data_IF_005896985825
#
_entry.id   IF_005896985825
#
_cell.length_a   1.000
_cell.length_b   1.000
_cell.length_c   1.000
_cell.angle_alpha   90.00
_cell.angle_beta   90.00
_cell.angle_gamma   90.00
#
_symmetry.space_group_name_H-M   'P 1'
#
loop_
_entity.id
_entity.type
_entity.pdbx_description
1 polymer ?
#
# COMPACT_ATOMS: atom_id res chain seq x y z
N UNK A 1 -47.22 26.45 8.18
CA UNK A 1 -48.17 24.80 8.25
C UNK A 1 -47.49 24.02 8.77
N UNK A 2 -48.23 23.44 9.44
CA UNK A 2 -47.48 22.62 10.70
C UNK A 2 -47.43 21.33 9.95
N UNK A 3 -46.80 20.02 10.52
CA UNK A 3 -46.86 18.17 10.65
C UNK A 3 -45.84 18.09 9.22
N UNK A 4 -44.74 16.98 9.63
CA UNK A 4 -44.32 16.24 10.90
C UNK A 4 -44.87 14.60 10.33
N UNK A 5 -43.46 14.55 10.71
CA UNK A 5 -43.51 12.59 10.59
C UNK A 5 -41.62 12.79 11.35
N UNK A 6 -41.91 12.32 12.42
CA UNK A 6 -41.02 11.73 13.27
C UNK A 6 -41.30 9.97 13.36
N UNK A 7 -40.53 9.12 13.40
CA UNK A 7 -41.16 8.15 13.76
C UNK A 7 -39.84 7.01 14.29
N UNK A 8 -39.57 7.26 15.86
CA UNK A 8 -38.97 6.35 16.45
C UNK A 8 -39.42 4.83 16.82
N UNK A 9 -38.58 3.88 16.91
CA UNK A 9 -38.90 2.38 17.86
C UNK A 9 -37.62 1.73 17.63
N UNK A 10 -36.75 1.66 18.77
CA UNK A 10 -36.86 0.32 19.53
C UNK A 10 -37.33 -0.70 18.29
N UNK A 11 -36.44 -1.89 19.28
CA UNK A 11 -35.45 -2.03 19.99
C UNK A 11 -35.79 -3.66 20.19
N UNK A 12 -34.54 -4.84 19.78
CA UNK A 12 -34.90 -6.15 20.36
C UNK A 12 -33.42 -6.85 20.63
N UNK A 13 -33.12 -6.56 21.98
CA UNK A 13 -31.66 -7.26 22.45
C UNK A 13 -32.05 -9.61 22.23
N UNK A 14 -31.13 -9.91 21.67
CA UNK A 14 -31.47 -11.44 22.24
C UNK A 14 -29.95 -11.85 22.59
N UNK A 15 -29.62 -12.26 23.83
CA UNK A 15 -28.99 -13.35 23.74
C UNK A 15 -29.14 -14.17 24.06
N UNK A 16 -28.55 -15.80 23.68
CA UNK A 16 -28.92 -16.62 23.65
C UNK A 16 -26.93 -17.11 24.12
N UNK A 17 -27.03 -17.61 25.03
CA UNK A 17 -25.62 -18.62 25.11
C UNK A 17 -26.41 -20.48 25.86
N UNK A 18 -25.83 -21.53 25.00
CA UNK A 18 -25.89 -22.57 25.46
C UNK A 18 -24.15 -23.18 25.20
N UNK A 19 -23.64 -23.63 26.53
CA UNK A 19 -23.83 -24.87 27.32
C UNK A 19 -23.32 -26.26 26.15
N UNK A 20 -22.04 -26.14 26.22
CA UNK A 20 -21.59 -27.90 26.14
C UNK A 20 -21.75 -28.52 26.99
N UNK A 21 -20.80 -29.87 27.61
CA UNK A 21 -19.81 -30.16 26.53
C UNK A 21 -20.43 -32.11 26.25
N UNK A 22 -19.51 -32.59 26.07
CA UNK A 22 -17.85 -33.18 26.82
C UNK A 22 -16.99 -33.61 25.81
N UNK A 23 -15.86 -34.25 25.83
CA UNK A 23 -15.28 -35.26 25.29
C UNK A 23 -15.20 -36.45 25.95
N UNK A 24 -14.83 -37.42 24.94
CA UNK A 24 -14.33 -38.92 25.51
C UNK A 24 -12.80 -38.91 25.89
N UNK A 25 -12.64 -39.75 27.30
CA UNK A 25 -10.90 -39.83 26.93
C UNK A 25 -11.47 -41.49 27.34
N UNK A 26 -10.15 -42.06 27.33
CA UNK A 26 -9.37 -43.34 27.00
C UNK A 26 -9.70 -44.10 25.80
N UNK A 27 -8.90 -45.13 25.09
CA UNK A 27 -7.94 -45.91 25.67
C UNK A 27 -6.51 -46.28 25.27
N UNK A 28 -5.65 -47.05 25.76
CA UNK A 28 -4.49 -46.82 25.14
C UNK A 28 -4.50 -48.28 25.00
N UNK A 29 -3.67 -48.47 23.99
CA UNK A 29 -3.10 -50.59 23.17
C UNK A 29 -1.76 -50.01 23.00
N UNK A 30 -0.56 -50.39 23.45
CA UNK A 30 0.47 -51.15 22.63
C UNK A 30 0.22 -52.02 21.51
N UNK A 31 1.27 -50.77 20.48
CA UNK A 31 1.70 -52.34 19.91
C UNK A 31 3.11 -51.70 19.29
N UNK A 32 4.73 -52.19 19.88
CA UNK A 32 5.51 -52.26 19.63
C UNK A 32 5.81 -53.06 18.23
N UNK A 33 6.29 -52.22 16.53
CA UNK A 33 6.68 -53.11 16.05
C UNK A 33 8.53 -52.48 15.72
N UNK A 34 8.81 -53.65 16.08
CA UNK A 34 10.33 -53.73 15.72
C UNK A 34 10.77 -53.37 14.50
N UNK A 35 11.31 -52.14 13.76
CA UNK A 35 12.16 -52.09 12.75
C UNK A 35 13.67 -52.46 13.25
N UNK A 36 14.49 -53.12 12.51
CA UNK A 36 15.82 -53.31 12.77
C UNK A 36 16.25 -52.02 11.75
N UNK A 37 17.49 -51.80 11.54
CA UNK A 37 18.13 -50.93 10.15
C UNK A 37 19.77 -51.33 11.17
N UNK A 38 20.39 -51.69 9.90
CA UNK A 38 21.61 -52.24 10.07
C UNK A 38 22.78 -51.23 10.56
N UNK A 39 23.26 -50.63 11.27
CA UNK A 39 24.38 -50.00 11.65
C UNK A 39 25.46 -50.71 10.45
N UNK A 40 25.86 -50.29 9.22
CA UNK A 40 27.05 -50.37 8.91
C UNK A 40 28.29 -49.27 9.25
N UNK A 41 29.24 -50.10 10.20
CA UNK A 41 30.06 -48.95 9.48
C UNK A 41 30.80 -48.45 8.72
N UNK A 42 31.16 -47.23 8.69
CA UNK A 42 32.30 -46.39 7.66
C UNK A 42 32.58 -45.52 8.12
N UNK A 43 33.88 -45.79 9.02
CA UNK A 43 35.24 -44.47 8.97
C UNK A 43 35.08 -43.02 9.35
N UNK A 44 35.45 -42.46 10.08
CA UNK A 44 35.30 -41.22 10.56
C UNK A 44 36.46 -40.78 9.73
N UNK A 45 35.92 -39.55 9.54
CA UNK A 45 36.79 -38.23 8.95
C UNK A 45 36.31 -36.87 9.86
N UNK A 46 36.66 -35.97 10.28
CA UNK A 46 36.57 -35.02 10.84
C UNK A 46 37.18 -33.82 9.91
N UNK A 47 36.09 -33.18 9.48
CA UNK A 47 36.38 -32.15 9.20
C UNK A 47 36.37 -30.57 9.67
N UNK A 48 37.50 -30.24 10.08
CA UNK A 48 38.08 -28.35 10.19
C UNK A 48 36.79 -27.73 10.67
N UNK A 49 36.95 -26.92 11.32
CA UNK A 49 35.72 -25.94 11.80
C UNK A 49 36.08 -24.65 10.87
N UNK A 50 35.39 -24.44 9.87
CA UNK A 50 36.10 -23.49 9.11
C UNK A 50 34.80 -22.91 7.85
N UNK A 51 34.65 -23.98 7.68
CA UNK A 51 34.16 -24.05 5.99
C UNK A 51 32.78 -24.61 5.53
N UNK A 52 31.36 -24.20 5.79
CA UNK A 52 29.99 -24.68 6.05
C UNK A 52 29.81 -24.28 4.70
N UNK A 53 30.03 -25.27 3.58
CA UNK A 53 30.20 -25.19 2.06
C UNK A 53 29.06 -24.86 1.42
N UNK A 54 28.44 -24.00 0.46
CA UNK A 54 28.05 -23.37 -0.26
C UNK A 54 26.67 -24.94 -0.55
N UNK A 55 27.40 -26.06 -0.83
CA UNK A 55 26.12 -27.04 -0.98
C UNK A 55 25.66 -27.74 0.11
N UNK A 56 26.44 -27.60 1.42
CA UNK A 56 25.72 -27.98 2.75
C UNK A 56 24.59 -27.05 3.49
N UNK A 57 24.96 -25.46 2.69
CA UNK A 57 23.48 -24.39 3.28
C UNK A 57 22.88 -24.59 2.38
N UNK A 58 23.02 -24.77 0.84
CA UNK A 58 21.58 -25.37 0.34
C UNK A 58 20.72 -26.41 0.19
N UNK A 59 21.58 -27.41 0.85
CA UNK A 59 21.04 -28.64 1.14
C UNK A 59 20.36 -28.62 2.31
N UNK A 60 20.71 -27.95 3.60
CA UNK A 60 19.89 -27.87 4.54
C UNK A 60 18.74 -26.67 3.90
N UNK A 61 19.10 -25.73 3.35
CA UNK A 61 17.63 -24.74 3.23
C UNK A 61 16.78 -25.68 2.56
N UNK A 62 17.09 -26.88 1.39
CA UNK A 62 16.30 -28.03 0.88
C UNK A 62 15.63 -28.51 2.03
N UNK A 63 15.91 -29.50 2.72
CA UNK A 63 15.71 -30.29 4.10
C UNK A 63 14.65 -29.45 4.91
N UNK A 64 14.86 -28.01 4.74
CA UNK A 64 13.75 -27.03 5.89
C UNK A 64 12.91 -26.72 5.16
N UNK A 65 12.65 -26.54 3.44
CA UNK A 65 11.88 -26.65 2.88
C UNK A 65 10.56 -27.69 2.46
N UNK A 66 11.16 -29.09 2.58
CA UNK A 66 10.65 -30.39 2.46
C UNK A 66 9.99 -30.55 3.58
N UNK A 67 10.62 -30.20 4.98
CA UNK A 67 10.12 -30.22 6.02
C UNK A 67 9.00 -29.38 6.01
N UNK A 68 9.08 -28.21 6.20
CA UNK A 68 8.00 -27.31 6.04
C UNK A 68 6.56 -27.60 5.33
N UNK A 69 7.22 -28.45 3.69
CA UNK A 69 5.57 -28.68 2.93
C UNK A 69 5.09 -29.68 3.65
N UNK A 70 5.98 -30.78 4.20
CA UNK A 70 5.07 -32.07 4.87
C UNK A 70 4.52 -31.63 6.00
N UNK A 71 5.08 -30.98 7.32
CA UNK A 71 5.10 -30.87 8.88
C UNK A 71 4.18 -30.04 9.45
N UNK A 72 4.39 -28.93 8.47
CA UNK A 72 3.58 -27.42 9.18
C UNK A 72 2.15 -27.55 8.60
N UNK A 73 1.51 -27.53 9.81
CA UNK A 73 -0.15 -26.77 9.42
C UNK A 73 -0.07 -26.42 8.47
N UNK A 74 -1.48 -26.54 7.40
CA UNK A 74 -2.00 -26.24 6.68
C UNK A 74 -2.46 -24.35 6.93
N UNK A 75 -3.02 -24.51 8.21
CA UNK A 75 -2.82 -22.48 8.73
C UNK A 75 -1.53 -22.28 8.99
N UNK A 76 -0.45 -22.50 9.46
CA UNK A 76 0.51 -22.05 9.41
C UNK A 76 1.50 -21.82 8.30
N UNK A 77 1.47 -22.74 7.40
CA UNK A 77 2.02 -22.74 6.12
C UNK A 77 1.71 -21.16 5.44
N UNK A 78 0.61 -20.73 5.85
CA UNK A 78 0.03 -19.67 5.28
C UNK A 78 0.25 -18.01 6.08
N UNK A 79 0.68 -18.52 7.38
CA UNK A 79 1.39 -17.32 7.89
C UNK A 79 3.18 -17.21 7.86
N UNK A 80 3.11 -16.58 6.49
CA UNK A 80 4.32 -16.05 6.51
C UNK A 80 5.36 -14.87 7.47
N UNK A 81 5.26 -15.40 8.62
CA UNK A 81 5.66 -14.40 9.93
C UNK A 81 6.39 -13.71 9.61
N UNK A 82 7.03 -13.29 9.00
CA UNK A 82 8.51 -12.55 8.66
C UNK A 82 9.20 -12.39 7.02
N UNK A 83 8.77 -13.03 5.96
CA UNK A 83 9.43 -13.60 5.07
C UNK A 83 10.28 -12.04 4.01
N UNK A 84 10.01 -11.27 4.92
CA UNK A 84 10.90 -9.77 3.98
C UNK A 84 11.52 -9.46 5.34
N UNK A 85 12.17 -8.05 5.58
CA UNK A 85 12.82 -7.42 6.26
C UNK A 85 11.69 -5.83 6.65
N UNK A 86 10.52 -5.75 7.07
CA UNK A 86 9.72 -4.83 7.19
C UNK A 86 10.61 -3.29 6.30
N UNK A 87 10.61 -2.71 5.37
CA UNK A 87 11.09 -1.63 5.01
C UNK A 87 11.88 -0.64 5.90
N UNK A 88 13.07 -0.18 6.12
CA UNK A 88 13.24 0.36 7.28
C UNK A 88 12.51 1.88 7.15
N UNK A 89 12.04 2.11 6.01
CA UNK A 89 11.93 3.90 5.81
C UNK A 89 10.11 3.75 5.03
N UNK A 90 8.76 3.45 5.79
CA UNK A 90 7.79 3.13 5.28
C UNK A 90 7.51 4.04 4.01
N UNK A 91 7.70 5.32 3.96
CA UNK A 91 7.42 6.90 2.93
C UNK A 91 7.86 6.23 2.25
N UNK A 92 9.29 6.09 1.92
CA UNK A 92 10.37 5.98 0.45
C UNK A 92 9.60 4.49 -0.05
N UNK A 93 9.40 3.03 0.70
CA UNK A 93 8.97 2.21 0.04
C UNK A 93 7.24 2.76 -1.27
N UNK A 94 6.35 3.52 0.28
CA UNK A 94 5.22 3.80 -0.65
C UNK A 94 5.58 4.61 -1.69
N UNK A 95 6.64 5.66 -2.17
CA UNK A 95 6.81 6.33 -3.01
C UNK A 95 6.85 5.84 -3.89
N UNK A 96 8.22 4.58 -3.39
CA UNK A 96 8.89 4.07 -5.34
C UNK A 96 7.69 3.28 -5.67
N UNK A 97 6.73 2.03 -4.89
CA UNK A 97 4.93 1.74 -5.63
C UNK A 97 4.71 2.81 -6.08
N UNK A 98 3.93 4.06 -5.71
CA UNK A 98 3.48 5.24 -6.24
C UNK A 98 4.01 5.19 -7.83
N UNK A 99 5.56 5.77 -7.66
CA UNK A 99 5.58 5.74 -9.34
C UNK A 99 5.57 4.57 -9.90
N UNK A 100 5.55 3.27 -9.78
CA UNK A 100 5.55 1.69 -10.35
C UNK A 100 3.73 1.71 -10.59
N UNK A 101 3.05 2.40 -10.03
CA UNK A 101 1.21 2.31 -10.03
C UNK A 101 0.87 3.33 -10.93
N UNK A 102 1.62 4.23 -11.18
CA UNK A 102 1.42 5.78 -12.14
C UNK A 102 0.06 5.65 -13.36
N UNK A 103 -0.61 4.42 -13.98
CA UNK A 103 -1.49 4.20 -14.69
C UNK A 103 -2.63 3.68 -14.54
N UNK A 104 -3.29 3.23 -13.38
CA UNK A 104 -4.16 2.19 -13.03
C UNK A 104 -4.91 3.05 -11.56
N UNK A 105 -5.62 3.76 -11.24
CA UNK A 105 -6.87 4.44 -10.70
C UNK A 105 -7.06 3.31 -9.78
N UNK A 106 -7.04 2.40 -9.59
CA UNK A 106 -7.85 1.30 -8.63
C UNK A 106 -6.30 0.66 -8.47
N UNK A 107 -5.11 1.00 -8.92
CA UNK A 107 -3.88 0.57 -7.71
C UNK A 107 -3.72 1.55 -7.25
N UNK A 108 -3.80 2.60 -7.91
CA UNK A 108 -3.33 4.10 -6.58
C UNK A 108 -4.17 3.98 -5.70
N UNK A 109 -5.29 4.14 -5.41
CA UNK A 109 -6.50 3.73 -4.49
C UNK A 109 -6.23 2.92 -3.54
N UNK A 110 -5.99 1.93 -4.14
CA UNK A 110 -5.23 0.34 -3.27
C UNK A 110 -3.95 0.81 -2.76
N UNK A 111 -2.98 1.75 -3.13
CA UNK A 111 -2.06 1.96 -2.58
C UNK A 111 -2.13 2.74 -1.25
N UNK A 112 -2.94 3.90 -1.40
CA UNK A 112 -3.33 4.74 -0.55
C UNK A 112 -4.34 4.32 0.83
N UNK A 113 -4.99 3.47 0.76
CA UNK A 113 -5.25 2.11 1.80
C UNK A 113 -4.98 1.19 2.04
N UNK A 114 -3.90 1.11 1.69
CA UNK A 114 -2.56 0.53 2.64
C UNK A 114 -1.65 1.55 3.51
N UNK A 115 -1.89 2.47 3.20
CA UNK A 115 -0.52 3.59 3.34
C UNK A 115 -1.14 3.95 5.07
N UNK A 116 -2.15 4.36 4.47
CA UNK A 116 -3.40 4.88 5.65
C UNK A 116 -3.62 4.17 6.68
N UNK A 117 -3.08 2.64 6.37
CA UNK A 117 -3.44 1.26 7.73
C UNK A 117 -2.10 1.17 8.04
N UNK A 118 -0.88 1.51 7.91
CA UNK A 118 -0.07 1.60 8.50
C UNK A 118 1.04 2.60 9.58
N UNK A 119 0.60 3.47 8.66
CA UNK A 119 0.74 4.49 9.11
C UNK A 119 -0.12 5.58 10.00
N UNK A 120 -0.62 5.97 10.91
CA UNK A 120 -1.28 6.76 11.53
C UNK A 120 -1.33 8.24 11.28
N UNK A 121 0.40 9.00 10.87
CA UNK A 121 0.38 10.44 10.13
C UNK A 121 1.28 9.99 8.75
N UNK A 122 0.47 9.64 8.01
CA UNK A 122 0.57 9.60 6.34
C UNK A 122 1.58 11.33 5.76
N UNK A 123 2.31 10.91 5.13
CA UNK A 123 3.42 12.29 4.66
C UNK A 123 2.61 12.74 3.56
N UNK A 124 2.47 14.21 4.29
CA UNK A 124 1.32 15.07 2.96
C UNK A 124 2.18 15.39 1.52
N UNK A 125 3.26 15.00 1.32
CA UNK A 125 4.17 15.29 0.21
C UNK A 125 3.49 13.43 -0.86
N UNK A 126 3.72 12.69 0.07
CA UNK A 126 2.78 11.37 -0.15
C UNK A 126 1.51 11.27 -0.84
N UNK A 127 0.57 12.07 0.09
CA UNK A 127 -0.98 12.08 -0.03
C UNK A 127 -0.89 12.80 -1.47
N UNK A 128 -0.54 13.94 -1.75
CA UNK A 128 -0.37 15.44 -2.62
C UNK A 128 0.46 13.95 -4.01
N UNK A 129 1.28 13.51 -4.14
CA UNK A 129 1.47 12.60 -5.32
C UNK A 129 0.78 11.77 -5.61
N UNK A 130 -0.23 11.29 -4.53
CA UNK A 130 -1.20 10.01 -4.71
C UNK A 130 -2.26 10.65 -5.50
N UNK A 131 -2.66 11.67 -5.06
CA UNK A 131 -3.90 12.29 -5.48
C UNK A 131 -3.21 13.11 -6.97
N UNK A 132 -2.07 13.73 -7.27
CA UNK A 132 -1.98 14.30 -8.79
C UNK A 132 -1.47 13.01 -9.60
N UNK A 133 -1.07 11.85 -9.10
CA UNK A 133 -0.92 10.71 -10.11
C UNK A 133 -2.44 10.34 -10.39
N UNK A 134 -3.62 10.35 -9.56
CA UNK A 134 -4.88 10.03 -9.66
C UNK A 134 -5.41 11.00 -10.62
N UNK A 135 -5.12 12.06 -10.97
CA UNK A 135 -5.49 13.59 -11.58
C UNK A 135 -4.62 13.18 -13.19
N UNK A 136 -3.61 12.54 -13.37
CA UNK A 136 -2.93 11.62 -14.05
C UNK A 136 -3.50 11.24 -15.10
N UNK A 137 -4.28 10.01 -14.43
CA UNK A 137 -4.89 8.95 -15.12
C UNK A 137 -5.80 9.15 -15.62
N UNK A 138 -6.74 11.07 -14.98
CA UNK A 138 -7.71 10.85 -16.11
C UNK A 138 -7.24 12.85 -16.80
N UNK A 139 -6.23 12.54 -16.88
CA UNK A 139 -5.88 13.57 -17.71
C UNK A 139 -5.84 13.72 -19.31
N UNK A 140 -5.94 15.05 -20.05
CA UNK A 140 -6.36 15.38 -21.23
C UNK A 140 -6.02 14.07 -22.30
N UNK A 141 -5.26 13.48 -21.96
CA UNK A 141 -4.56 12.35 -23.02
C UNK A 141 -5.31 10.91 -22.62
N UNK A 142 -6.24 11.10 -21.69
CA UNK A 142 -6.62 9.97 -21.62
C UNK A 142 -8.09 9.32 -21.58
N UNK A 143 -8.06 7.95 -22.17
CA UNK A 143 -9.52 7.81 -23.19
C UNK A 143 -10.69 7.98 -21.54
N UNK A 144 -11.38 8.01 -20.77
CA UNK A 144 -11.76 7.88 -19.87
C UNK A 144 -13.12 8.99 -19.98
N UNK A 145 -14.52 8.29 -20.03
CA UNK A 145 -15.40 8.73 -20.38
C UNK A 145 -15.92 9.50 -18.80
N UNK A 146 -16.60 10.22 -18.53
CA UNK A 146 -17.20 11.44 -17.81
C UNK A 146 -17.66 10.10 -16.57
N UNK A 147 -18.73 9.01 -17.15
CA UNK A 147 -18.82 8.38 -16.06
C UNK A 147 -18.19 7.25 -15.31
N UNK A 148 -16.67 7.39 -15.55
CA UNK A 148 -15.68 6.83 -15.18
C UNK A 148 -15.32 7.40 -13.80
N UNK A 149 -14.72 8.79 -13.92
CA UNK A 149 -14.52 9.86 -13.05
C UNK A 149 -15.69 9.91 -12.33
N UNK A 150 -17.00 10.19 -12.41
CA UNK A 150 -17.88 10.19 -11.35
C UNK A 150 -17.63 8.73 -10.74
N UNK A 151 -17.44 7.82 -11.05
CA UNK A 151 -17.17 5.91 -10.67
C UNK A 151 -16.46 6.46 -9.40
N UNK A 152 -15.18 7.44 -9.51
CA UNK A 152 -14.24 7.55 -8.83
C UNK A 152 -14.68 7.95 -7.31
N UNK A 153 -15.73 9.98 -7.99
CA UNK A 153 -16.12 10.44 -6.92
C UNK A 153 -16.96 9.34 -6.09
N UNK A 154 -17.83 8.46 -6.33
CA UNK A 154 -18.36 7.38 -5.45
C UNK A 154 -18.03 6.75 -4.09
N UNK A 155 -16.07 6.44 -4.45
CA UNK A 155 -15.83 5.61 -4.01
C UNK A 155 -15.44 6.55 -2.61
N UNK A 156 -15.45 5.58 -1.50
CA UNK A 156 -15.30 6.29 0.40
C UNK A 156 -13.99 6.31 -0.06
N UNK A 157 -13.28 5.45 -0.82
CA UNK A 157 -11.41 5.84 0.02
C UNK A 157 -11.14 7.15 -0.85
N UNK A 158 -11.91 7.37 -2.27
CA UNK A 158 -11.31 8.65 -2.50
C UNK A 158 -11.92 9.84 -1.88
N UNK A 159 -12.77 10.41 -1.03
CA UNK A 159 -13.28 11.17 -0.12
C UNK A 159 -12.53 10.63 0.72
N UNK A 160 -11.94 9.84 1.57
CA UNK A 160 -10.96 9.88 2.60
C UNK A 160 -9.74 10.19 2.17
N UNK A 161 -9.14 9.94 0.90
CA UNK A 161 -8.14 11.01 0.23
C UNK A 161 -8.05 12.21 0.09
N UNK A 162 -9.27 12.95 -0.06
CA UNK A 162 -9.41 14.42 -0.27
C UNK A 162 -10.16 14.92 1.15
N UNK A 163 -10.21 14.11 2.11
CA UNK A 163 -10.55 14.80 3.78
C UNK A 163 -9.13 14.53 4.40
N UNK A 164 -8.44 13.90 4.59
CA UNK A 164 -6.83 13.63 4.56
C UNK A 164 -5.94 15.34 4.27
N UNK A 165 -6.27 15.21 2.64
CA UNK A 165 -5.91 16.71 1.96
C UNK A 165 -6.34 17.93 2.45
N UNK A 166 -7.61 17.84 3.14
CA UNK A 166 -8.26 19.07 3.18
C UNK A 166 -7.71 19.48 5.07
N UNK A 167 -7.88 18.27 5.74
CA UNK A 167 -6.73 18.48 7.42
C UNK A 167 -6.32 18.84 7.49
N UNK A 168 -5.15 18.66 6.47
CA UNK A 168 -3.63 19.29 6.17
C UNK A 168 -3.16 19.92 5.35
N UNK A 169 -4.65 20.99 4.92
CA UNK A 169 -4.02 21.88 4.23
C UNK A 169 -3.56 23.12 4.23
N UNK A 170 -2.80 23.21 5.98
CA UNK A 170 -2.04 23.50 5.93
C UNK A 170 -0.40 23.76 5.66
N UNK A 171 -0.16 22.44 5.12
CA UNK A 171 1.10 21.59 4.91
C UNK A 171 1.21 21.95 3.26
N UNK A 172 0.64 22.66 2.81
CA UNK A 172 0.70 22.77 1.25
C UNK A 172 1.63 23.81 0.92
N UNK A 173 2.82 23.35 0.13
CA UNK A 173 3.93 24.21 -0.57
C UNK A 173 3.23 24.80 -1.48
N UNK A 174 3.83 26.25 -1.89
CA UNK A 174 3.65 26.86 -3.12
C UNK A 174 4.12 25.70 -4.75
N UNK A 175 4.89 25.00 -4.46
CA UNK A 175 5.28 24.26 -5.46
C UNK A 175 4.66 22.62 -5.94
N UNK A 176 3.25 22.31 -5.08
CA UNK A 176 1.91 21.65 -5.23
C UNK A 176 1.12 22.17 -6.07
N UNK A 177 0.95 23.39 -5.71
CA UNK A 177 -0.30 23.90 -5.93
C UNK A 177 -0.83 23.75 -7.62
N UNK A 178 0.29 24.11 -8.74
CA UNK A 178 -0.45 23.60 -10.19
C UNK A 178 -0.54 22.30 -10.20
N UNK A 179 0.30 21.46 -9.73
CA UNK A 179 -0.21 19.74 -9.72
C UNK A 179 -1.03 19.44 -9.58
N UNK A 180 -1.95 20.17 -8.19
CA UNK A 180 -3.33 19.67 -7.61
C UNK A 180 -4.31 20.22 -8.01
N UNK A 181 -4.12 21.59 -8.92
CA UNK A 181 -5.15 21.96 -9.59
C UNK A 181 -5.09 21.37 -10.80
N UNK A 182 -4.24 20.91 -11.59
CA UNK A 182 -4.34 19.96 -12.27
C UNK A 182 -4.99 18.75 -12.35
N UNK A 183 -4.95 18.14 -10.93
CA UNK A 183 -5.10 16.81 -10.91
C UNK A 183 -7.05 16.84 -10.34
N UNK A 184 -7.25 18.06 -9.40
CA UNK A 184 -8.81 18.94 -9.58
C UNK A 184 -9.83 18.66 -10.54
N UNK A 185 -9.28 19.25 -11.68
CA UNK A 185 -9.31 20.09 -13.07
C UNK A 185 -9.56 18.50 -13.83
N UNK A 186 -8.99 17.89 -13.85
CA UNK A 186 -8.60 16.52 -14.40
C UNK A 186 -9.87 15.30 -14.11
N UNK A 187 -9.92 15.37 -12.95
CA UNK A 187 -11.07 14.79 -11.79
C UNK A 187 -12.25 15.00 -12.09
N UNK A 188 -12.35 16.28 -12.70
CA UNK A 188 -13.41 17.56 -12.49
C UNK A 188 -13.99 17.35 -11.21
N UNK A 189 -13.22 17.03 -10.35
CA UNK A 189 -13.56 17.91 -8.54
C UNK A 189 -13.63 19.03 -8.43
N UNK A 190 -14.38 19.76 -7.32
CA UNK A 190 -14.76 20.65 -7.04
C UNK A 190 -14.68 20.62 -5.56
N UNK A 191 -13.37 21.11 -4.74
CA UNK A 191 -13.24 20.91 -3.62
C UNK A 191 -13.55 22.21 -3.19
N UNK A 192 -14.37 22.59 -2.35
CA UNK A 192 -14.75 24.50 -1.91
C UNK A 192 -13.93 24.73 -0.64
N UNK A 193 -13.19 23.30 0.05
CA UNK A 193 -12.08 23.84 1.20
C UNK A 193 -10.72 23.75 0.73
N UNK A 194 -10.52 23.10 -0.45
CA UNK A 194 -8.75 23.36 -0.74
C UNK A 194 -8.57 24.50 -1.81
N UNK A 195 -9.87 24.71 -2.46
CA UNK A 195 -9.74 25.63 -4.02
C UNK A 195 -9.17 27.37 -3.37
N UNK A 196 -9.58 27.66 -2.23
CA UNK A 196 -9.19 29.10 -1.58
C UNK A 196 -7.75 28.94 -1.08
N UNK A 197 -7.12 28.20 -0.70
CA UNK A 197 -5.86 27.64 -0.26
C UNK A 197 -5.33 27.92 -1.25
N UNK A 198 -5.44 27.01 -2.69
CA UNK A 198 -4.86 26.81 -3.33
C UNK A 198 -4.91 27.94 -4.14
N UNK A 199 -5.76 29.08 -4.06
CA UNK A 199 -5.79 30.33 -5.15
C UNK A 199 -5.12 31.37 -3.97
N UNK A 200 -5.16 31.07 -3.02
CA UNK A 200 -4.29 32.00 -1.65
C UNK A 200 -2.95 32.47 -2.24
N UNK A 201 -2.31 30.95 -2.19
CA UNK A 201 -0.86 30.62 -2.69
C UNK A 201 -0.15 30.86 -3.96
N UNK A 202 -1.40 31.04 -4.69
CA UNK A 202 -1.02 31.47 -6.34
C UNK A 202 -0.66 32.89 -6.27
N UNK A 203 -1.76 33.71 -5.77
CA UNK A 203 -1.81 34.99 -5.54
C UNK A 203 -0.50 35.58 -5.01
N UNK A 204 -0.30 34.90 -3.64
CA UNK A 204 1.19 35.54 -2.90
C UNK A 204 2.28 34.81 -3.93
N UNK A 205 2.27 33.95 -4.77
CA UNK A 205 3.64 33.53 -5.47
C UNK A 205 3.44 34.22 -7.00
N UNK A 206 2.62 34.66 -7.37
CA UNK A 206 2.74 35.15 -8.88
C UNK A 206 3.32 36.18 -9.22
N UNK A 207 3.75 37.07 -8.34
CA UNK A 207 4.98 38.08 -8.45
C UNK A 207 6.10 37.36 -8.44
N UNK A 208 6.49 36.02 -7.91
CA UNK A 208 7.85 35.24 -7.86
C UNK A 208 8.35 35.11 -9.03
N UNK A 209 8.82 36.07 -10.43
CA UNK A 209 9.27 35.09 -11.67
C UNK A 209 10.54 34.18 -11.45
N UNK A 210 10.25 33.09 -12.20
CA UNK A 210 11.81 32.33 -12.27
C UNK A 210 12.58 32.87 -12.58
N UNK A 211 13.93 33.61 -11.72
CA UNK A 211 15.22 33.96 -11.83
C UNK A 211 16.12 32.58 -12.34
N UNK A 212 15.07 31.76 -13.29
CA UNK A 212 15.95 30.46 -13.33
C UNK A 212 15.51 30.19 -15.07
N UNK A 213 15.91 31.06 -16.14
CA UNK A 213 16.12 31.01 -17.41
C UNK A 213 16.79 32.00 -18.12
N UNK A 214 17.81 31.46 -17.39
CA UNK A 214 19.25 32.34 -17.92
C UNK A 214 19.85 31.29 -19.23
N UNK A 215 18.87 31.80 -20.76
CA UNK A 215 19.34 30.71 -21.77
C UNK A 215 20.41 30.74 -22.32
N UNK A 216 21.50 29.93 -22.07
CA UNK A 216 22.84 29.89 -22.61
C UNK A 216 22.84 29.10 -23.87
N UNK A 217 21.81 30.33 -24.95
CA UNK A 217 21.37 29.53 -26.24
C UNK A 217 23.06 29.70 -27.24
N UNK A 218 23.80 28.98 -26.97
CA UNK A 218 24.85 28.00 -27.68
C UNK A 218 23.96 28.23 -29.39
N UNK A 219 23.84 29.73 -30.04
CA UNK A 219 23.28 29.34 -31.32
C UNK A 219 24.44 29.35 -31.86
N UNK A 220 24.84 28.05 -32.33
CA UNK A 220 25.62 27.84 -33.56
C UNK A 220 25.11 28.13 -34.79
N UNK A 221 25.85 29.15 -35.55
CA UNK A 221 25.08 29.75 -36.90
C UNK A 221 25.57 28.37 -38.56
N UNK A 222 24.89 27.69 -38.27
CA UNK A 222 25.11 26.95 -39.74
C UNK A 222 24.54 27.92 -40.88
N UNK A 223 26.37 28.15 -41.67
CA UNK A 223 26.18 28.69 -42.80
C UNK A 223 26.37 27.76 -43.53
N UNK A 224 25.45 27.43 -44.62
CA UNK A 224 25.83 26.93 -45.49
C UNK A 224 26.74 27.52 -47.07
N UNK A 225 27.35 26.92 -47.49
CA UNK A 225 28.42 27.24 -48.75
C UNK A 225 27.38 27.89 -49.75
#
# INVERSE_FOLDING_TARGET
MAEGCARRLQGSSQHVAAKGPPYPAACAHARSSHFLLHVGEDQQREPLPGAASLSAVAAAQQYTRLYDAEFLPRRLRRIKIFSSRPPEELSTYFHEKLNKANSNPRSIIKLYRKYIRLEDEPDYGWLVRCFCQLGNVFGFNSFWAPRDKQRIHSLPSFKFLVYDLIERKAQIEPEMVPRLLYALTALEYRSYHLLPTLLEHIEANLHVQPEACSTDRTFQRFQPP
#
